data_IF_212656994685
#
_entry.id   IF_212656994685
#
_cell.length_a   1.000
_cell.length_b   1.000
_cell.length_c   1.000
_cell.angle_alpha   90.00
_cell.angle_beta   90.00
_cell.angle_gamma   90.00
#
_symmetry.space_group_name_H-M   'P 1'
#
loop_
_entity.id
_entity.type
_entity.pdbx_description
1 polymer ?
#
# COMPACT_ATOMS: atom_id res chain seq x y z
N UNK A 1 -3.34 1.44 -15.56
CA UNK A 1 -4.83 0.86 -15.61
C UNK A 1 -5.05 0.15 -16.49
N UNK A 2 -6.52 -0.31 -16.06
CA UNK A 2 -6.87 -1.85 -17.18
C UNK A 2 -7.43 -0.68 -18.22
N UNK A 3 -7.49 0.55 -18.38
CA UNK A 3 -7.36 1.42 -19.46
C UNK A 3 -5.74 2.20 -19.63
N UNK A 4 -5.57 1.46 -19.28
CA UNK A 4 -3.34 2.31 -19.82
C UNK A 4 -3.11 3.69 -19.27
N UNK A 5 -4.13 4.13 -18.68
CA UNK A 5 -3.96 5.54 -18.00
C UNK A 5 -2.28 5.57 -16.90
N UNK A 6 -2.11 6.81 -17.39
CA UNK A 6 -0.66 6.58 -16.34
C UNK A 6 -1.48 7.69 -15.10
N UNK A 7 -0.95 6.91 -14.21
CA UNK A 7 -1.36 7.50 -12.61
C UNK A 7 0.02 7.80 -11.48
N UNK A 8 0.03 8.99 -10.74
CA UNK A 8 0.76 9.30 -9.76
C UNK A 8 0.74 8.38 -8.55
N UNK A 9 0.88 7.91 -7.93
CA UNK A 9 0.70 7.27 -6.35
C UNK A 9 1.66 8.25 -5.16
N UNK A 10 0.83 8.74 -4.30
CA UNK A 10 1.64 9.52 -3.00
C UNK A 10 1.10 8.58 -1.82
N UNK A 11 1.71 8.53 -0.58
CA UNK A 11 1.62 7.88 0.55
C UNK A 11 1.05 9.34 1.33
N UNK A 12 0.31 9.45 2.38
CA UNK A 12 0.37 10.40 3.36
C UNK A 12 -0.34 10.15 4.60
N UNK A 13 -0.13 10.85 5.78
CA UNK A 13 -0.93 10.51 6.73
C UNK A 13 -2.48 9.99 6.76
N UNK A 14 -3.03 10.59 5.70
CA UNK A 14 -4.68 10.34 5.88
C UNK A 14 -4.85 9.33 4.98
N UNK A 15 -3.72 8.75 4.21
CA UNK A 15 -4.41 7.21 2.98
C UNK A 15 -3.17 7.38 1.86
N UNK A 16 -3.48 6.93 1.26
CA UNK A 16 -3.05 6.72 -0.24
C UNK A 16 -3.59 7.61 -1.39
N UNK A 17 -2.84 8.69 -2.43
CA UNK A 17 -3.28 9.94 -2.81
C UNK A 17 -2.99 9.27 -4.16
N UNK A 18 -4.20 9.25 -5.28
CA UNK A 18 -4.16 8.71 -6.85
C UNK A 18 -3.90 10.13 -7.23
N UNK A 19 -2.95 10.66 -8.01
CA UNK A 19 -3.15 11.78 -9.12
C UNK A 19 -2.85 11.22 -10.20
N UNK A 20 -3.42 12.15 -11.23
CA UNK A 20 -3.69 12.12 -12.74
C UNK A 20 -2.60 13.23 -13.41
N UNK A 21 -1.82 13.33 -14.23
CA UNK A 21 -0.88 14.27 -14.38
C UNK A 21 -0.38 14.86 -12.98
N UNK A 22 -1.06 15.98 -12.57
CA UNK A 22 -0.88 16.98 -11.07
C UNK A 22 -1.95 16.90 -10.12
N UNK A 23 -3.46 16.73 -10.40
CA UNK A 23 -4.13 16.98 -10.25
C UNK A 23 -4.51 15.40 -9.33
N UNK A 24 -5.00 15.57 -8.24
CA UNK A 24 -5.72 14.92 -7.35
C UNK A 24 -6.68 14.34 -7.85
N UNK A 25 -6.84 12.33 -8.34
CA UNK A 25 -8.23 12.29 -8.42
C UNK A 25 -9.16 11.69 -7.67
N UNK A 26 -8.27 10.54 -6.23
CA UNK A 26 -8.89 10.11 -5.51
C UNK A 26 -7.95 10.07 -3.99
N UNK A 27 -8.62 9.66 -2.83
CA UNK A 27 -7.71 9.26 -1.85
C UNK A 27 -8.38 7.90 -1.29
N UNK A 28 -7.46 6.89 -0.94
CA UNK A 28 -7.87 5.62 -0.15
C UNK A 28 -7.97 5.93 1.19
N UNK A 29 -8.77 6.54 2.15
CA UNK A 29 -7.94 6.87 3.80
C UNK A 29 -7.62 5.59 4.37
N UNK A 30 -6.77 5.29 5.17
CA UNK A 30 -6.63 4.42 6.18
C UNK A 30 -7.70 3.35 6.38
N UNK A 31 -8.53 4.35 6.94
CA UNK A 31 -9.63 3.80 7.92
C UNK A 31 -10.42 3.05 6.70
N UNK A 32 -10.51 3.15 5.39
CA UNK A 32 -11.28 2.40 4.25
C UNK A 32 -10.51 1.10 3.92
N UNK A 33 -8.94 1.08 3.77
CA UNK A 33 -7.98 0.40 3.21
C UNK A 33 -8.06 -0.94 4.86
N UNK A 34 -8.37 -2.28 4.23
CA UNK A 34 -8.30 -3.40 5.06
C UNK A 34 -6.50 -4.09 4.34
N UNK A 35 -6.38 -4.64 3.42
CA UNK A 35 -4.93 -4.74 3.41
C UNK A 35 -4.32 -4.18 1.85
N UNK A 36 -3.14 -4.13 2.47
CA UNK A 36 -2.35 -3.75 1.11
C UNK A 36 -1.26 -4.74 0.63
N UNK A 37 -0.98 -4.87 -0.09
CA UNK A 37 -0.32 -5.97 -0.93
C UNK A 37 0.23 -5.62 -2.17
N UNK A 38 0.90 -6.29 -2.60
CA UNK A 38 1.99 -6.72 -3.59
C UNK A 38 2.04 -8.04 -4.35
N UNK A 39 1.61 -7.90 -6.12
CA UNK A 39 2.03 -9.28 -6.36
C UNK A 39 3.31 -8.71 -8.15
N UNK A 40 4.18 -9.07 -8.15
CA UNK A 40 5.29 -8.86 -9.38
C UNK A 40 5.09 -6.93 -9.44
N UNK A 41 4.29 -6.50 -10.35
CA UNK A 41 4.35 -5.15 -11.14
C UNK A 41 2.84 -5.03 -10.72
N UNK A 42 1.89 -5.79 -9.70
CA UNK A 42 0.58 -5.21 -9.03
C UNK A 42 0.47 -5.02 -7.59
N UNK A 43 0.26 -3.58 -7.62
CA UNK A 43 0.02 -3.07 -6.18
C UNK A 43 -1.23 -3.14 -6.07
N UNK A 44 -2.23 -3.46 -4.73
CA UNK A 44 -3.39 -4.02 -4.60
C UNK A 44 -3.53 -3.54 -3.51
N UNK A 45 -4.75 -2.42 -2.87
CA UNK A 45 -5.53 -2.18 -2.61
C UNK A 45 -7.01 -2.73 -1.81
N UNK A 46 -6.82 -3.62 -0.93
CA UNK A 46 -8.10 -4.19 -0.38
C UNK A 46 -9.37 -3.13 0.41
N UNK A 47 -10.31 -3.04 0.14
CA UNK A 47 -11.24 -1.87 0.72
C UNK A 47 -12.34 -2.83 1.91
N UNK A 48 -12.28 -2.30 2.74
CA UNK A 48 -13.49 -2.74 3.86
C UNK A 48 -14.74 -3.24 2.83
N UNK A 49 -15.73 -3.63 3.03
CA UNK A 49 -17.04 -3.80 2.34
C UNK A 49 -17.59 -3.00 3.43
N UNK A 50 -18.53 -2.13 2.49
CA UNK A 50 -19.16 -0.78 2.84
C UNK A 50 -20.65 -1.43 2.50
N UNK A 51 -21.84 -1.85 3.30
CA UNK A 51 -22.63 -2.79 3.32
C UNK A 51 -23.62 -2.86 1.96
N UNK A 52 -23.40 -1.98 0.77
CA UNK A 52 -24.44 -2.46 0.17
C UNK A 52 -23.29 -2.32 -1.13
N UNK A 53 -23.53 -3.57 -1.65
CA UNK A 53 -23.39 -3.92 -3.09
C UNK A 53 -21.71 -4.32 -3.82
N UNK A 54 -21.85 -5.39 -4.62
CA UNK A 54 -20.98 -6.19 -5.44
C UNK A 54 -19.87 -5.24 -6.15
N UNK A 55 -19.46 -4.09 -5.03
CA UNK A 55 -18.11 -3.19 -5.87
C UNK A 55 -16.75 -4.35 -5.45
N UNK A 56 -15.98 -4.14 -6.64
CA UNK A 56 -14.70 -4.76 -6.95
C UNK A 56 -13.83 -4.57 -5.56
N UNK A 57 -13.85 -4.99 -4.76
CA UNK A 57 -13.43 -4.72 -3.37
C UNK A 57 -11.73 -4.58 -3.50
N UNK A 58 -11.45 -4.59 -4.29
CA UNK A 58 -9.47 -4.93 -4.63
C UNK A 58 -9.70 -3.78 -5.93
N UNK A 59 -8.98 -2.66 -5.60
CA UNK A 59 -8.39 -1.93 -6.84
C UNK A 59 -6.58 -2.12 -6.74
N UNK A 60 -6.70 -2.07 -8.00
CA UNK A 60 -5.35 -2.86 -9.04
C UNK A 60 -4.83 -1.82 -9.49
N UNK A 61 -2.78 -1.11 -9.03
CA UNK A 61 -2.51 -0.34 -9.76
C UNK A 61 -1.15 -1.23 -10.48
N UNK A 62 -0.58 -1.11 -11.41
CA UNK A 62 0.65 -1.73 -12.49
C UNK A 62 1.55 -1.08 -12.39
N UNK A 63 2.90 -1.16 -11.62
CA UNK A 63 4.35 -0.45 -11.66
C UNK A 63 4.83 -0.41 -13.09
N UNK A 64 5.37 -0.33 -13.33
CA UNK A 64 6.65 -0.37 -14.25
C UNK A 64 7.45 -1.59 -14.01
N UNK A 65 7.78 -1.68 -12.86
CA UNK A 65 8.89 -2.94 -12.49
C UNK A 65 8.00 -3.43 -10.89
N UNK A 66 8.55 -3.98 -10.74
CA UNK A 66 8.62 -5.24 -9.50
C UNK A 66 9.54 -3.99 -8.10
N UNK A 67 10.22 -3.40 -8.38
CA UNK A 67 11.11 -2.89 -7.52
C UNK A 67 10.46 -2.08 -7.09
N UNK A 68 9.92 -0.60 -8.02
CA UNK A 68 9.34 0.52 -7.95
C UNK A 68 8.16 0.02 -7.10
N UNK A 69 6.92 -0.96 -7.23
CA UNK A 69 6.16 -1.54 -6.78
C UNK A 69 5.92 -2.11 -5.45
N UNK A 70 7.10 -2.80 -5.09
CA UNK A 70 8.02 -3.15 -3.81
C UNK A 70 8.17 -2.14 -3.18
N UNK A 71 8.66 -1.34 -3.21
CA UNK A 71 9.12 -0.30 -2.96
C UNK A 71 8.02 0.64 -2.13
N UNK A 72 7.33 1.17 -3.22
CA UNK A 72 6.10 1.89 -3.03
C UNK A 72 5.06 0.90 -2.17
N UNK A 73 4.80 -0.19 -1.70
CA UNK A 73 4.37 -1.22 -0.62
C UNK A 73 4.70 -1.22 0.53
N UNK A 74 6.39 -0.98 0.93
CA UNK A 74 7.17 -0.65 2.12
C UNK A 74 6.72 0.88 2.75
N UNK A 75 7.03 1.55 1.95
CA UNK A 75 6.27 3.04 1.97
C UNK A 75 5.23 3.39 2.61
N UNK A 76 4.05 2.73 2.27
CA UNK A 76 2.35 2.32 2.58
C UNK A 76 2.63 1.68 4.14
N UNK A 77 3.57 0.53 4.36
CA UNK A 77 3.58 -0.06 5.79
C UNK A 77 4.32 0.49 6.46
N UNK A 78 4.72 1.85 6.12
CA UNK A 78 5.72 1.82 7.22
C UNK A 78 4.91 3.39 7.44
N UNK A 79 4.41 4.26 6.50
CA UNK A 79 3.62 5.58 6.86
C UNK A 79 2.40 4.80 7.85
N UNK A 80 1.85 4.47 7.45
CA UNK A 80 0.35 3.81 8.30
C UNK A 80 1.11 3.11 9.81
N UNK A 81 2.04 2.29 9.58
CA UNK A 81 3.12 1.96 10.66
C UNK A 81 2.72 2.86 11.84
N UNK A 82 3.50 4.43 11.17
CA UNK A 82 4.13 5.13 11.86
C UNK A 82 2.79 6.56 12.92
N UNK A 83 1.77 6.41 11.63
CA UNK A 83 1.00 7.07 12.57
C UNK A 83 -0.01 6.54 12.96
N UNK A 84 -0.43 4.97 13.22
CA UNK A 84 -1.26 4.20 13.49
C UNK A 84 -0.55 3.64 14.87
N UNK A 85 1.22 3.60 15.27
CA UNK A 85 1.77 3.15 16.24
C UNK A 85 1.42 3.91 17.69
N UNK A 86 0.11 3.53 18.36
CA UNK A 86 0.47 4.54 19.97
C UNK A 86 1.44 4.05 20.80
N UNK A 87 2.23 3.04 21.01
CA UNK A 87 3.33 2.40 21.82
C UNK A 87 4.18 1.66 20.85
N UNK A 88 5.74 2.34 21.12
CA UNK A 88 6.85 1.73 20.37
C UNK A 88 6.52 0.29 21.09
N UNK A 89 6.71 -1.10 20.56
CA UNK A 89 6.40 -2.08 21.23
C UNK A 89 8.62 -2.41 20.99
N UNK A 90 8.94 -2.23 22.58
CA UNK A 90 10.21 -3.15 22.29
C UNK A 90 10.48 -4.27 21.41
N UNK A 91 10.39 -4.18 20.64
CA UNK A 91 10.98 -5.79 20.12
C UNK A 91 12.56 -6.24 19.85
N UNK A 92 12.85 -7.08 20.86
CA UNK A 92 14.13 -7.76 21.31
C UNK A 92 14.28 -8.49 20.01
N UNK A 93 15.14 -7.73 19.39
CA UNK A 93 16.02 -7.84 18.24
C UNK A 93 16.55 -9.44 18.11
N UNK A 94 15.34 -10.13 17.37
CA UNK A 94 15.88 -11.66 17.36
C UNK A 94 17.21 -11.68 16.07
N UNK A 95 18.41 -12.36 17.26
CA UNK A 95 19.53 -12.60 16.58
C UNK A 95 19.16 -12.74 14.83
N UNK A 96 20.48 -12.43 14.25
CA UNK A 96 20.50 -12.45 12.70
C UNK A 96 20.18 -14.05 12.20
N UNK A 97 19.32 -13.76 11.36
CA UNK A 97 18.87 -15.43 10.57
C UNK A 97 19.99 -14.77 9.75
N UNK A 98 20.99 -15.80 9.38
CA UNK A 98 22.25 -16.38 8.96
C UNK A 98 21.61 -16.46 6.67
N UNK A 99 19.85 -16.95 6.89
CA UNK A 99 19.95 -16.53 5.80
C UNK A 99 18.19 -15.91 5.94
N UNK A 100 17.79 -14.45 5.38
CA UNK A 100 16.86 -13.80 5.17
C UNK A 100 16.35 -13.56 3.74
N UNK A 101 15.47 -15.78 3.82
CA UNK A 101 14.90 -15.50 2.43
C UNK A 101 13.34 -14.33 1.97
N UNK A 102 13.35 -13.62 1.97
CA UNK A 102 12.14 -12.77 1.91
C UNK A 102 12.22 -11.10 2.53
N UNK A 103 11.23 -10.46 2.35
CA UNK A 103 11.23 -9.11 2.80
C UNK A 103 10.88 -9.28 4.24
N UNK A 104 11.99 -8.32 5.21
CA UNK A 104 11.80 -8.44 6.57
C UNK A 104 10.62 -7.35 7.25
N UNK A 105 10.03 -6.72 6.53
CA UNK A 105 8.48 -5.93 6.56
C UNK A 105 7.70 -6.99 6.50
#
# INVERSE_FOLDING_TARGET
>A
DHEGVSLNLAVANMGIIVFQHFTKINTFSWAKIRKISFKRKRFLIKLHPEGYGFYKDTVEFFFEGRNECKNFWKKCVENHGFFRCTVVKRVMRQKTRVLSRGSSF
#
